data_IF_191600489849
#
_entry.id   IF_191600489849
#
_cell.length_a   1.000
_cell.length_b   1.000
_cell.length_c   1.000
_cell.angle_alpha   90.00
_cell.angle_beta   90.00
_cell.angle_gamma   90.00
#
_symmetry.space_group_name_H-M   'P 1'
#
loop_
_entity.id
_entity.type
_entity.pdbx_description
1 polymer ?
#
# COMPACT_ATOMS: atom_id res chain seq x y z
N UNK A 1 22.48 -2.69 7.24
CA UNK A 1 22.39 -3.59 5.71
C UNK A 1 21.32 -3.17 4.45
N UNK A 2 22.22 -3.41 3.72
CA UNK A 2 21.72 -3.28 2.12
C UNK A 2 20.19 -3.93 2.00
N UNK A 3 19.07 -3.68 2.55
CA UNK A 3 17.92 -4.72 2.81
C UNK A 3 17.20 -4.35 1.23
N UNK A 4 17.20 -4.15 0.57
CA UNK A 4 17.10 -3.90 -0.95
C UNK A 4 17.98 -4.49 -1.69
N UNK A 5 19.05 -4.96 -1.42
CA UNK A 5 19.93 -6.30 -1.88
C UNK A 5 19.29 -7.57 -2.02
N UNK A 6 18.96 -7.72 -0.51
CA UNK A 6 18.79 -9.05 -0.48
C UNK A 6 17.43 -9.28 -0.74
N UNK A 7 16.30 -8.38 -0.62
CA UNK A 7 15.04 -8.52 -1.70
C UNK A 7 15.07 -8.29 -3.40
N UNK A 8 16.38 -7.90 -3.84
CA UNK A 8 16.13 -8.21 -5.27
C UNK A 8 17.10 -9.31 -5.61
N UNK A 9 17.41 -10.16 -4.79
CA UNK A 9 18.36 -11.60 -5.07
C UNK A 9 17.05 -12.30 -4.97
N UNK A 10 15.81 -11.82 -3.89
CA UNK A 10 14.82 -12.84 -4.29
C UNK A 10 14.24 -13.09 -5.16
N UNK A 11 13.93 -11.49 -5.50
CA UNK A 11 13.13 -11.07 -6.95
C UNK A 11 13.77 -12.04 -8.15
N UNK A 12 15.26 -11.67 -8.33
CA UNK A 12 16.07 -12.19 -9.27
C UNK A 12 15.75 -14.03 -9.10
N UNK A 13 15.46 -14.79 -7.97
CA UNK A 13 15.49 -15.89 -7.76
C UNK A 13 13.62 -16.41 -8.07
N UNK A 14 12.88 -15.96 -8.02
CA UNK A 14 11.79 -15.99 -8.13
C UNK A 14 11.16 -15.74 -9.32
N UNK A 15 11.81 -14.37 -10.56
CA UNK A 15 10.85 -14.00 -11.33
C UNK A 15 9.48 -13.60 -11.66
N UNK A 16 9.14 -13.56 -10.06
CA UNK A 16 7.83 -12.98 -10.18
C UNK A 16 6.97 -12.38 -11.04
N UNK A 17 5.68 -12.04 -11.66
CA UNK A 17 4.97 -11.33 -12.71
C UNK A 17 5.15 -10.08 -12.48
N UNK A 18 4.43 -10.03 -10.78
CA UNK A 18 4.42 -8.80 -10.48
C UNK A 18 4.92 -8.47 -8.90
N UNK A 19 5.49 -7.42 -8.75
CA UNK A 19 6.23 -7.47 -6.88
C UNK A 19 5.18 -6.12 -6.61
N UNK A 20 4.03 -6.36 -5.84
CA UNK A 20 3.49 -5.43 -4.70
C UNK A 20 4.56 -4.84 -3.58
N UNK A 21 4.81 -3.45 -3.60
CA UNK A 21 5.38 -3.27 -2.36
C UNK A 21 4.94 -2.49 -1.63
N UNK A 22 4.05 -2.88 -0.16
CA UNK A 22 3.19 -2.46 0.60
C UNK A 22 4.19 -1.65 1.83
N UNK A 23 3.61 -0.70 1.81
CA UNK A 23 4.00 -0.02 3.25
C UNK A 23 3.42 -0.02 4.56
N UNK A 24 3.78 -0.22 5.50
CA UNK A 24 3.08 -0.83 7.21
C UNK A 24 2.33 0.55 7.46
N UNK A 25 1.05 0.11 7.33
CA UNK A 25 0.25 0.99 8.17
C UNK A 25 -0.14 0.85 9.24
N UNK A 26 -0.55 1.92 10.35
CA UNK A 26 -0.56 1.81 11.89
C UNK A 26 -1.96 1.33 11.99
N UNK A 27 -1.36 -0.03 12.74
CA UNK A 27 -3.19 -0.96 13.14
C UNK A 27 -3.20 -0.72 14.98
N UNK A 28 -2.76 0.52 15.01
CA UNK A 28 -3.53 0.67 16.50
C UNK A 28 -2.43 0.22 17.86
N UNK A 29 -1.95 0.58 19.07
CA UNK A 29 -1.42 0.39 19.84
C UNK A 29 -1.87 -1.27 20.22
N UNK A 30 -0.88 -2.19 19.82
CA UNK A 30 -1.25 -3.85 20.60
C UNK A 30 -0.68 -3.39 22.48
N UNK A 31 -1.49 -5.17 22.61
CA UNK A 31 -1.18 -5.25 23.79
C UNK A 31 0.52 -5.06 24.75
N UNK A 32 1.29 -5.50 23.40
CA UNK A 32 2.91 -5.10 23.53
C UNK A 32 3.46 -4.19 24.01
N UNK A 33 4.91 -4.14 24.60
CA UNK A 33 6.03 -3.19 24.76
C UNK A 33 6.52 -2.62 23.52
N UNK A 34 6.41 -3.09 22.19
CA UNK A 34 6.86 -3.08 20.99
C UNK A 34 5.96 -2.53 20.00
N UNK A 35 5.37 -0.82 20.74
CA UNK A 35 4.76 -0.10 19.69
C UNK A 35 5.21 0.62 18.79
N UNK A 36 4.57 -0.15 17.52
CA UNK A 36 4.49 0.70 16.13
C UNK A 36 3.69 1.69 16.30
N UNK A 37 4.80 3.16 16.29
CA UNK A 37 4.30 4.80 16.07
C UNK A 37 4.03 5.15 14.80
N UNK A 38 3.27 5.66 14.57
CA UNK A 38 3.31 6.64 13.41
C UNK A 38 4.20 7.21 12.54
N UNK A 39 5.60 7.30 13.12
CA UNK A 39 6.86 7.49 12.89
C UNK A 39 7.27 6.11 12.12
N UNK A 40 6.82 4.97 12.56
CA UNK A 40 7.67 4.19 11.67
C UNK A 40 6.85 4.00 10.49
N UNK A 41 5.48 4.18 10.51
CA UNK A 41 4.75 4.23 8.94
C UNK A 41 5.42 4.89 7.86
N UNK A 42 5.97 4.68 6.93
CA UNK A 42 6.44 5.50 6.13
C UNK A 42 5.21 6.11 5.04
N UNK A 43 6.06 7.09 4.63
CA UNK A 43 5.37 7.75 3.48
C UNK A 43 5.80 7.44 2.08
N UNK A 44 4.20 7.46 1.32
CA UNK A 44 4.47 6.81 0.03
C UNK A 44 5.38 6.96 -0.99
N UNK A 45 5.97 8.31 -1.53
CA UNK A 45 7.33 8.68 -1.98
C UNK A 45 8.73 8.01 -1.30
N UNK A 46 8.31 7.50 0.57
CA UNK A 46 9.64 6.33 0.56
C UNK A 46 9.41 4.97 0.09
N UNK A 47 8.33 4.75 -0.05
CA UNK A 47 7.99 3.35 -0.87
C UNK A 47 8.51 3.53 -2.32
N UNK A 48 7.77 4.50 -2.94
CA UNK A 48 8.69 4.51 -4.44
C UNK A 48 10.14 4.73 -4.57
N UNK A 49 10.48 5.31 -3.54
CA UNK A 49 11.96 5.34 -3.64
C UNK A 49 12.73 3.93 -3.20
N UNK A 50 11.91 3.60 -1.98
CA UNK A 50 12.53 2.11 -1.70
C UNK A 50 12.32 1.09 -2.99
N UNK A 51 11.26 0.93 -3.88
CA UNK A 51 10.80 0.60 -5.00
C UNK A 51 12.37 0.09 -6.04
N UNK A 52 11.98 1.91 -6.13
CA UNK A 52 13.42 2.22 -7.16
C UNK A 52 14.45 1.18 -7.12
N UNK A 53 14.85 1.51 -5.54
CA UNK A 53 15.91 1.36 -5.42
C UNK A 53 16.77 -0.42 -5.25
N UNK A 54 15.34 -0.82 -4.93
CA UNK A 54 15.44 -2.51 -5.97
C UNK A 54 15.65 -2.71 -6.96
N UNK A 55 15.49 -1.64 -8.11
CA UNK A 55 15.81 -1.97 -9.50
C UNK A 55 16.90 -1.46 -10.02
N UNK A 56 17.86 -0.52 -8.86
CA UNK A 56 19.06 -0.40 -9.18
C UNK A 56 20.21 -1.90 -8.72
N UNK A 57 19.33 -2.88 -8.21
CA UNK A 57 20.42 -4.21 -8.25
C UNK A 57 20.79 -4.24 -9.61
N UNK A 58 21.76 -5.02 -10.14
CA UNK A 58 22.30 -5.75 -11.12
C UNK A 58 21.06 -6.14 -12.19
N UNK A 59 20.73 -5.43 -12.96
CA UNK A 59 19.95 -6.16 -14.48
C UNK A 59 18.61 -6.29 -14.21
N UNK A 60 18.01 -6.04 -12.66
CA UNK A 60 16.28 -6.18 -12.43
C UNK A 60 15.59 -5.38 -13.36
N UNK A 61 16.22 -4.13 -13.18
CA UNK A 61 16.15 -2.89 -13.98
C UNK A 61 15.73 -3.09 -15.79
N UNK A 62 16.34 -3.94 -16.10
CA UNK A 62 15.90 -5.02 -17.47
C UNK A 62 14.92 -5.37 -17.92
N UNK A 63 14.36 -6.49 -16.61
CA UNK A 63 13.20 -7.21 -16.23
C UNK A 63 12.46 -6.56 -15.58
N UNK A 64 11.55 -5.38 -14.92
CA UNK A 64 11.19 -4.80 -14.20
C UNK A 64 11.35 -3.31 -14.15
N UNK A 65 10.10 -2.33 -13.58
CA UNK A 65 9.76 -1.50 -13.85
C UNK A 65 8.59 -1.03 -12.98
N UNK A 66 8.38 0.24 -12.60
CA UNK A 66 7.22 0.67 -12.02
C UNK A 66 6.39 1.03 -12.60
N UNK A 67 4.91 0.16 -12.52
CA UNK A 67 4.48 0.28 -13.28
C UNK A 67 2.66 1.00 -12.83
N UNK A 68 2.66 0.85 -11.42
CA UNK A 68 1.46 1.13 -10.63
C UNK A 68 1.43 2.04 -9.34
N UNK A 69 0.89 2.85 -8.72
CA UNK A 69 0.99 3.33 -7.79
C UNK A 69 -0.68 3.59 -6.88
N UNK A 70 -0.88 3.36 -5.67
CA UNK A 70 -1.83 3.46 -5.12
C UNK A 70 -1.69 4.19 -3.32
N UNK A 71 -1.43 5.83 -3.84
CA UNK A 71 -0.89 6.43 -2.83
C UNK A 71 -2.02 6.21 -0.95
N UNK A 72 -3.02 5.84 -1.58
CA UNK A 72 -3.90 5.60 -0.33
C UNK A 72 -3.58 4.80 0.52
N UNK A 73 -3.28 3.32 -0.11
CA UNK A 73 -2.79 2.36 0.80
C UNK A 73 -1.09 2.36 0.88
N UNK A 74 -1.05 2.78 0.71
CA UNK A 74 1.03 3.29 0.44
C UNK A 74 1.69 2.16 -0.06
N UNK A 75 0.87 1.59 -1.43
CA UNK A 75 1.23 0.81 -2.13
C UNK A 75 1.59 1.04 -3.61
N UNK A 76 2.98 0.34 -3.81
CA UNK A 76 3.26 0.28 -5.73
C UNK A 76 3.64 -1.23 -5.86
N UNK A 77 3.56 -0.97 -7.08
CA UNK A 77 3.88 -2.56 -7.96
C UNK A 77 4.65 -2.44 -9.09
N UNK A 78 5.96 -3.18 -8.69
CA UNK A 78 6.51 -3.12 -9.98
C UNK A 78 6.52 -4.04 -10.84
N UNK A 79 6.36 -4.03 -12.37
CA UNK A 79 6.00 -5.64 -13.00
C UNK A 79 7.15 -5.70 -14.16
N UNK A 80 7.24 -6.99 -14.46
CA UNK A 80 7.60 -7.49 -15.71
C UNK A 80 7.71 -6.49 -16.76
N UNK A 81 8.37 -6.30 -17.55
CA UNK A 81 8.59 -6.06 -18.95
C UNK A 81 7.55 -6.38 -19.56
N UNK A 82 7.62 -7.72 -19.60
CA UNK A 82 6.67 -8.61 -20.51
C UNK A 82 5.16 -8.16 -20.27
N UNK A 83 4.74 -7.33 -19.32
CA UNK A 83 3.53 -6.76 -19.59
C UNK A 83 3.29 -5.41 -19.96
N UNK A 84 4.40 -4.77 -20.39
CA UNK A 84 4.16 -3.50 -21.26
C UNK A 84 4.21 -3.75 -22.65
N UNK A 85 3.15 -3.43 -23.06
CA UNK A 85 3.16 -3.46 -24.77
C UNK A 85 3.50 -2.56 -25.29
N UNK A 86 4.70 -2.44 -26.30
CA UNK A 86 5.62 -1.74 -26.55
C UNK A 86 5.10 -0.83 -27.67
N UNK A 87 3.91 -1.92 -28.50
CA UNK A 87 3.47 -1.21 -29.94
C UNK A 87 2.34 0.04 -29.62
N UNK A 88 1.45 -0.24 -28.39
CA UNK A 88 0.71 0.98 -27.84
C UNK A 88 1.04 1.84 -26.81
N UNK A 89 2.63 1.25 -26.17
CA UNK A 89 3.12 2.45 -25.00
C UNK A 89 1.68 1.94 -23.54
N UNK A 90 1.43 1.32 -23.71
CA UNK A 90 0.76 0.54 -22.70
C UNK A 90 0.90 -0.51 -21.34
N UNK A 91 1.39 -0.72 -20.17
CA UNK A 91 0.92 -1.71 -19.56
C UNK A 91 -0.65 -1.94 -19.03
N UNK A 92 -0.09 -3.68 -19.20
CA UNK A 92 -1.30 -4.50 -18.91
C UNK A 92 -1.01 -5.57 -17.64
N UNK A 93 -1.22 -4.65 -16.28
CA UNK A 93 -0.93 -5.16 -15.22
C UNK A 93 -2.60 -5.39 -14.31
N UNK A 94 -3.40 -5.82 -15.05
CA UNK A 94 -4.69 -5.57 -14.32
C UNK A 94 -5.50 -7.08 -15.08
N UNK A 95 -6.16 -7.72 -14.47
CA UNK A 95 -7.03 -8.91 -14.74
C UNK A 95 -8.65 -8.72 -15.43
N UNK A 96 -8.31 -9.13 -16.75
CA UNK A 96 -9.60 -9.57 -17.84
C UNK A 96 -10.17 -10.73 -17.16
N UNK A 97 -11.05 -10.52 -15.87
CA UNK A 97 -12.18 -11.47 -15.43
C UNK A 97 -12.61 -12.07 -16.40
N UNK A 98 -13.20 -11.35 -17.00
CA UNK A 98 -14.27 -12.75 -18.25
C UNK A 98 -13.28 -13.71 -18.52
N UNK A 99 -12.13 -13.07 -19.48
CA UNK A 99 -11.05 -14.05 -20.24
C UNK A 99 -10.60 -14.84 -19.17
N UNK A 100 -10.38 -14.69 -17.48
CA UNK A 100 -10.23 -15.19 -16.67
C UNK A 100 -11.01 -16.69 -16.55
N UNK A 101 -12.27 -16.28 -16.17
CA UNK A 101 -13.04 -17.17 -15.75
C UNK A 101 -13.34 -17.91 -17.18
N UNK A 102 -13.58 -17.40 -18.59
CA UNK A 102 -13.54 -18.32 -19.81
C UNK A 102 -12.62 -19.66 -19.30
N UNK A 103 -11.17 -19.18 -19.04
CA UNK A 103 -10.13 -20.22 -18.72
C UNK A 103 -10.11 -21.00 -18.05
N UNK A 104 -10.60 -20.96 -16.49
CA UNK A 104 -11.18 -21.52 -15.72
C UNK A 104 -12.23 -22.47 -16.26
N UNK A 105 -13.31 -22.25 -16.72
CA UNK A 105 -14.44 -22.79 -16.84
C UNK A 105 -14.00 -24.53 -18.27
N UNK A 106 -13.09 -23.60 -19.26
CA UNK A 106 -12.85 -24.31 -20.24
C UNK A 106 -11.69 -25.61 -20.03
N UNK A 107 -11.16 -25.24 -18.70
CA UNK A 107 -9.90 -26.01 -18.08
C UNK A 107 -8.92 -25.84 -18.72
N UNK A 108 -8.54 -24.72 -19.79
CA UNK A 108 -7.57 -24.34 -20.40
C UNK A 108 -6.57 -24.02 -19.59
N UNK A 109 -6.83 -23.34 -18.95
CA UNK A 109 -5.80 -22.09 -17.84
C UNK A 109 -4.59 -22.95 -17.24
N UNK A 110 -4.29 -24.31 -17.53
CA UNK A 110 -3.16 -25.18 -16.97
C UNK A 110 -1.91 -24.90 -18.14
N UNK A 111 -2.51 -24.11 -19.48
CA UNK A 111 -1.52 -24.21 -20.21
C UNK A 111 -1.50 -22.18 -20.70
N UNK A 112 -2.10 -21.63 -20.02
CA UNK A 112 -1.60 -20.51 -19.92
C UNK A 112 -0.69 -19.59 -19.02
N UNK A 113 -0.66 -19.16 -19.48
CA UNK A 113 0.22 -17.14 -18.74
C UNK A 113 -0.71 -15.97 -17.82
N UNK A 114 -0.20 -15.75 -16.95
CA UNK A 114 -0.80 -14.22 -16.34
C UNK A 114 -0.79 -13.45 -17.54
N UNK A 115 -0.30 -13.33 -18.97
CA UNK A 115 -0.46 -12.77 -20.28
C UNK A 115 -1.77 -12.96 -20.66
N UNK A 116 -2.28 -14.50 -20.85
CA UNK A 116 -3.67 -14.69 -21.75
C UNK A 116 -4.66 -13.70 -21.23
N UNK A 117 -5.10 -13.18 -20.30
CA UNK A 117 -5.91 -12.61 -19.37
C UNK A 117 -5.16 -11.21 -18.81
N UNK A 118 -4.38 -11.03 -19.10
CA UNK A 118 -3.86 -9.28 -18.78
C UNK A 118 -4.80 -8.32 -19.46
N UNK A 119 -5.57 -7.26 -19.27
CA UNK A 119 -5.93 -6.82 -19.80
C UNK A 119 -5.29 -5.10 -19.65
N UNK A 120 -5.14 -4.06 -20.09
CA UNK A 120 -4.89 -2.54 -20.15
C UNK A 120 -5.16 -2.18 -18.28
N UNK A 121 -4.18 -1.73 -17.84
CA UNK A 121 -3.79 -1.25 -16.48
C UNK A 121 -4.61 0.09 -16.75
N UNK A 122 -5.66 0.26 -15.89
CA UNK A 122 -6.38 1.46 -15.65
C UNK A 122 -5.36 2.95 -15.79
N UNK A 123 -5.98 3.82 -16.23
CA UNK A 123 -5.07 5.01 -16.30
C UNK A 123 -4.44 5.72 -15.50
N UNK A 124 -5.67 5.79 -14.18
CA UNK A 124 -5.78 6.24 -12.63
C UNK A 124 -4.57 5.66 -11.65
N UNK A 125 -4.76 3.86 -12.13
CA UNK A 125 -3.85 3.24 -11.33
C UNK A 125 -1.92 3.37 -11.79
N UNK A 126 -2.07 3.89 -13.25
CA UNK A 126 -0.22 4.19 -13.58
C UNK A 126 0.46 4.33 -12.64
N UNK A 127 1.51 4.68 -12.56
CA UNK A 127 2.77 5.47 -12.20
C UNK A 127 2.50 6.91 -12.36
N UNK A 128 2.45 8.14 -11.54
CA UNK A 128 2.43 8.90 -12.02
C UNK A 128 1.41 9.57 -12.50
N UNK A 129 0.30 8.88 -11.89
CA UNK A 129 -1.37 9.46 -12.99
C UNK A 129 -1.64 10.36 -11.36
N UNK A 130 -2.37 11.10 -12.04
CA UNK A 130 -2.73 12.66 -11.07
C UNK A 130 -3.99 11.84 -10.26
N UNK A 131 -4.81 10.57 -10.10
CA UNK A 131 -5.32 10.55 -9.37
C UNK A 131 -4.64 8.93 -8.39
N UNK A 132 -3.28 8.81 -8.38
CA UNK A 132 -2.38 8.12 -7.72
C UNK A 132 -2.85 6.88 -6.57
N UNK A 133 -3.72 5.72 -8.05
CA UNK A 133 -4.19 4.96 -8.02
C UNK A 133 -5.73 4.67 -7.43
N UNK A 134 -6.37 5.94 -6.57
CA UNK A 134 -7.78 5.71 -6.34
C UNK A 134 -8.43 6.02 -7.42
N UNK A 135 -9.43 4.92 -7.51
CA UNK A 135 -10.45 5.01 -8.41
C UNK A 135 -11.06 5.97 -8.84
N UNK A 136 -11.91 6.38 -9.49
CA UNK A 136 -12.53 7.69 -10.14
C UNK A 136 -13.85 7.46 -9.57
N UNK A 137 -14.41 6.11 -9.58
CA UNK A 137 -15.44 5.59 -9.44
C UNK A 137 -15.60 5.24 -7.72
N UNK A 138 -14.83 5.54 -7.02
CA UNK A 138 -14.90 5.64 -5.30
C UNK A 138 -14.91 7.39 -4.97
N UNK A 139 -15.41 7.18 -3.81
CA UNK A 139 -15.67 7.94 -2.90
C UNK A 139 -14.93 8.27 -1.77
N UNK A 140 -13.64 9.43 -1.78
CA UNK A 140 -12.58 9.48 -1.25
C UNK A 140 -13.10 10.25 0.59
N UNK A 141 -13.27 8.93 1.55
CA UNK A 141 -13.94 10.18 2.71
C UNK A 141 -12.65 10.58 3.91
N UNK A 142 -12.95 11.64 4.05
CA UNK A 142 -12.08 12.06 4.96
C UNK A 142 -12.80 12.82 6.62
N UNK A 143 -11.71 12.18 7.39
CA UNK A 143 -12.25 12.35 8.54
C UNK A 143 -12.47 13.67 9.12
N UNK A 144 -13.92 14.17 9.10
CA UNK A 144 -13.73 15.21 10.02
C UNK A 144 -12.84 15.79 10.93
N UNK A 145 -12.08 17.16 10.95
CA UNK A 145 -11.29 17.36 12.47
C UNK A 145 -12.21 17.09 13.29
N UNK A 146 -12.01 16.76 14.36
CA UNK A 146 -12.94 17.44 15.93
C UNK A 146 -12.11 18.67 16.31
N UNK A 147 -13.05 19.42 16.56
CA UNK A 147 -12.84 20.67 17.11
C UNK A 147 -12.53 20.36 18.03
N UNK A 148 -11.29 21.19 18.19
CA UNK A 148 -10.77 21.50 19.51
C UNK A 148 -10.81 21.99 20.94
N UNK A 149 -12.13 22.77 20.47
CA UNK A 149 -12.87 23.20 21.46
C UNK A 149 -13.93 22.46 22.59
N UNK A 150 -13.90 21.50 22.31
CA UNK A 150 -15.03 20.93 22.64
C UNK A 150 -14.24 19.48 23.86
N UNK A 151 -13.28 20.02 23.96
CA UNK A 151 -12.37 18.46 24.71
C UNK A 151 -11.81 19.55 26.09
N UNK A 152 -12.02 20.64 26.63
CA UNK A 152 -11.67 21.51 27.68
C UNK A 152 -13.00 21.85 29.05
N UNK A 153 -14.05 21.13 28.42
CA UNK A 153 -15.34 21.14 29.23
C UNK A 153 -15.07 19.79 30.47
N UNK A 154 -14.27 19.02 30.46
CA UNK A 154 -14.90 17.90 31.29
C UNK A 154 -14.10 17.21 32.54
N UNK A 155 -13.04 18.49 32.78
CA UNK A 155 -12.39 18.05 33.94
C UNK A 155 -12.09 19.22 34.96
N UNK A 156 -12.96 19.60 35.18
CA UNK A 156 -13.62 20.37 36.63
C UNK A 156 -14.68 20.23 37.02
N UNK A 157 -15.16 19.33 37.50
CA UNK A 157 -16.02 19.13 38.69
C UNK A 157 -15.37 17.94 39.54
N UNK A 158 -14.98 17.90 40.68
CA UNK A 158 -14.23 17.26 41.67
C UNK A 158 -13.66 17.73 42.39
N UNK A 159 -14.91 18.76 43.36
CA UNK A 159 -14.18 19.39 44.55
C UNK A 159 -14.73 18.43 45.95
N UNK A 160 -12.94 18.48 46.81
CA UNK A 160 -13.11 18.27 48.17
C UNK A 160 -14.17 18.75 48.69
N UNK A 161 -14.57 18.22 49.61
CA UNK A 161 -15.15 18.10 51.09
C UNK A 161 -14.77 17.44 52.28
N UNK A 162 -13.30 18.04 52.63
CA UNK A 162 -12.98 17.87 53.62
C UNK A 162 -13.52 18.77 54.97
N UNK A 163 -14.05 18.00 55.71
CA UNK A 163 -14.98 18.46 56.94
C UNK A 163 -14.36 17.77 58.56
N UNK A 164 -12.99 17.90 58.37
CA UNK A 164 -12.70 17.29 59.83
C UNK A 164 -12.94 18.72 61.17
N UNK A 165 -13.32 18.23 62.15
CA UNK A 165 -13.87 18.92 63.47
C UNK A 165 -13.39 17.89 64.28
N UNK A 166 -12.14 18.10 65.27
CA UNK A 166 -12.26 17.49 66.54
C UNK A 166 -13.56 17.82 67.78
N UNK A 167 -13.62 17.07 68.72
CA UNK A 167 -13.38 16.13 69.41
C UNK A 167 -13.83 16.50 70.79
N UNK A 168 -13.37 15.08 71.82
CA UNK A 168 -13.31 15.35 73.28
C UNK A 168 -14.47 14.19 74.22
N UNK A 169 -13.07 13.65 75.46
CA UNK A 169 -13.77 12.82 75.98
C UNK A 169 -14.72 11.18 75.58
#
# INVERSE_FOLDING_TARGET
MDDTHDYAKLIKRGQPDFIEIKGVTYNGDGPGKDKMTMKSVPWHPEVVAFGKSILEYEGLSDDYELACEHEHSLIILLARKSFYDKEKHEWRTHIDYSRYIELVESGEWRTKTSLDYACSTPSWALSGSPEKGFDPKDTRVYRKKKDKSAAVGDLAEGTSANTGAAGGA
#
